data_IF_921478321653
#
_entry.id   IF_921478321653
#
_cell.length_a   1.000
_cell.length_b   1.000
_cell.length_c   1.000
_cell.angle_alpha   90.00
_cell.angle_beta   90.00
_cell.angle_gamma   90.00
#
_symmetry.space_group_name_H-M   'P 1'
#
loop_
_entity.id
_entity.type
_entity.pdbx_description
1 polymer ?
#
# COMPACT_ATOMS: atom_id res chain seq x y z
N UNK A 1 -4.87 -20.89 -6.81
CA UNK A 1 -3.76 -20.81 -5.74
C UNK A 1 -3.15 -22.49 -5.32
N UNK A 2 -1.63 -22.78 -6.17
CA UNK A 2 -1.33 -23.93 -5.55
C UNK A 2 0.17 -24.06 -4.74
N UNK A 3 -0.33 -24.31 -3.67
CA UNK A 3 0.54 -25.01 -2.58
C UNK A 3 1.17 -26.51 -3.63
N UNK A 4 2.94 -26.17 -2.89
CA UNK A 4 3.28 -27.44 -3.22
C UNK A 4 3.17 -28.70 -2.19
N UNK A 5 3.08 -29.75 -2.66
CA UNK A 5 2.62 -31.01 -1.54
C UNK A 5 4.05 -30.97 -0.67
N UNK A 6 3.15 -30.85 0.79
CA UNK A 6 4.59 -30.91 1.96
C UNK A 6 4.62 -29.46 2.38
N UNK A 7 4.34 -28.48 1.79
CA UNK A 7 5.12 -26.94 2.33
C UNK A 7 3.82 -26.97 3.56
N UNK A 8 4.31 -26.34 4.89
CA UNK A 8 3.31 -26.55 6.18
C UNK A 8 2.62 -24.91 5.58
N UNK A 9 1.06 -24.69 6.09
CA UNK A 9 0.10 -23.88 5.58
C UNK A 9 1.05 -22.50 6.37
N UNK A 10 1.37 -22.13 4.55
CA UNK A 10 2.36 -20.68 4.64
C UNK A 10 1.60 -19.44 5.50
N UNK A 11 1.86 -19.27 6.77
CA UNK A 11 1.46 -17.49 7.42
C UNK A 11 1.98 -16.68 6.38
N UNK A 12 1.94 -16.70 5.74
CA UNK A 12 2.02 -15.11 4.68
C UNK A 12 1.84 -14.30 5.44
N UNK A 13 2.74 -13.34 6.56
CA UNK A 13 3.44 -12.18 7.18
C UNK A 13 2.96 -11.50 6.05
N UNK A 14 1.78 -10.56 5.65
CA UNK A 14 1.47 -9.58 5.00
C UNK A 14 1.39 -8.36 6.34
N UNK A 15 2.67 -7.77 5.87
CA UNK A 15 2.50 -6.75 6.61
C UNK A 15 1.84 -5.82 6.61
N UNK A 16 1.04 -4.91 7.08
CA UNK A 16 0.15 -3.67 6.96
C UNK A 16 0.68 -2.67 6.36
N UNK A 17 0.19 -2.53 5.13
CA UNK A 17 0.44 -1.09 4.21
C UNK A 17 0.38 -0.39 4.56
N UNK A 18 -0.34 -0.21 6.24
CA UNK A 18 -0.87 1.00 6.46
C UNK A 18 -0.32 1.29 7.92
N UNK A 19 0.51 2.36 8.14
CA UNK A 19 1.15 2.94 9.25
C UNK A 19 0.78 4.49 9.98
N UNK A 20 1.44 4.40 11.04
CA UNK A 20 1.44 6.11 11.99
C UNK A 20 2.64 5.98 12.24
N UNK A 21 2.88 7.31 11.71
CA UNK A 21 3.94 8.10 12.46
C UNK A 21 4.11 8.82 13.40
N UNK A 22 3.96 9.32 14.43
CA UNK A 22 3.06 10.41 15.27
C UNK A 22 1.60 10.46 15.41
N UNK A 23 1.04 11.41 14.47
CA UNK A 23 -0.07 11.63 14.48
C UNK A 23 -0.86 11.57 12.57
N UNK A 24 0.18 11.18 12.07
CA UNK A 24 0.20 10.83 10.76
C UNK A 24 0.05 9.46 10.22
N UNK A 25 -1.01 9.78 8.94
CA UNK A 25 -0.71 8.21 8.53
C UNK A 25 -0.24 8.24 7.25
N UNK A 26 0.48 6.96 6.73
CA UNK A 26 0.98 6.31 5.71
C UNK A 26 0.48 5.73 4.74
N UNK A 27 1.27 4.95 3.97
CA UNK A 27 0.97 4.00 3.03
C UNK A 27 2.08 3.18 2.59
N UNK A 28 2.44 1.98 2.37
CA UNK A 28 3.46 1.48 1.34
C UNK A 28 3.20 0.74 0.35
N UNK A 29 3.68 0.62 -0.70
CA UNK A 29 3.82 0.13 -2.17
C UNK A 29 5.15 -0.75 -1.79
N UNK A 30 5.31 -1.62 -3.62
CA UNK A 30 6.40 -1.91 -3.48
C UNK A 30 7.81 -1.34 -4.05
N UNK A 31 6.96 0.13 -4.86
CA UNK A 31 7.61 1.12 -5.23
C UNK A 31 8.04 2.11 -4.47
N UNK A 32 7.35 2.49 -3.30
CA UNK A 32 7.80 3.48 -2.70
C UNK A 32 7.17 2.76 -1.32
N UNK A 33 8.30 2.87 0.04
CA UNK A 33 8.35 2.48 1.46
C UNK A 33 7.55 3.34 2.22
N UNK A 34 7.00 4.98 1.65
CA UNK A 34 5.91 5.88 2.85
C UNK A 34 5.49 6.76 1.99
N UNK A 35 4.08 6.52 1.91
CA UNK A 35 3.19 7.63 0.84
C UNK A 35 2.50 8.38 1.84
N UNK A 36 2.40 9.56 1.69
CA UNK A 36 1.39 10.39 2.83
C UNK A 36 2.67 11.80 3.36
N UNK A 37 2.31 12.20 4.17
CA UNK A 37 1.06 12.04 5.62
C UNK A 37 -0.05 12.52 4.39
N UNK A 38 -1.24 11.36 5.81
CA UNK A 38 -2.83 11.53 5.50
C UNK A 38 -2.81 12.21 6.88
N UNK A 39 -4.42 12.58 7.51
CA UNK A 39 -4.44 12.87 8.53
C UNK A 39 -5.29 11.58 9.37
N UNK A 40 -6.01 10.89 8.31
CA UNK A 40 -6.39 9.78 9.12
C UNK A 40 -6.07 8.29 7.88
N UNK A 41 -6.49 7.14 8.67
CA UNK A 41 -6.46 5.82 7.96
C UNK A 41 -7.13 5.54 7.28
N UNK A 42 -8.52 6.52 6.95
CA UNK A 42 -9.41 6.16 5.72
C UNK A 42 -8.83 7.02 4.98
N UNK A 43 -8.22 8.40 4.95
CA UNK A 43 -7.30 8.96 3.53
C UNK A 43 -6.72 8.40 3.12
N UNK A 44 -5.87 7.65 3.92
CA UNK A 44 -4.67 6.94 3.35
C UNK A 44 -4.95 5.51 2.04
N UNK A 45 -6.37 5.12 3.10
CA UNK A 45 -7.02 3.99 2.26
C UNK A 45 -7.58 4.20 0.89
N UNK A 46 -7.96 5.35 0.81
CA UNK A 46 -8.95 6.70 -0.16
C UNK A 46 -7.74 6.61 -1.14
N UNK A 47 -6.86 7.14 -0.91
CA UNK A 47 -5.24 7.10 -1.70
C UNK A 47 -4.55 6.34 -2.42
N UNK A 48 -4.61 5.00 -1.43
CA UNK A 48 -3.95 3.88 -2.07
C UNK A 48 -5.25 3.23 -3.22
N UNK A 49 -6.03 3.43 -2.98
CA UNK A 49 -7.34 3.19 -4.44
C UNK A 49 -6.76 3.59 -5.38
N UNK A 50 -6.76 5.06 -5.60
CA UNK A 50 -6.45 6.17 -6.97
C UNK A 50 -4.83 5.73 -7.23
N UNK A 51 -4.20 5.18 -6.31
CA UNK A 51 -2.39 4.99 -6.69
C UNK A 51 -2.82 3.53 -7.68
N UNK A 52 -3.45 3.00 -7.04
CA UNK A 52 -3.62 1.65 -8.00
C UNK A 52 -4.17 1.46 -8.90
N UNK A 53 -5.31 2.54 -9.10
CA UNK A 53 -5.80 2.98 -10.48
C UNK A 53 -4.47 3.57 -11.39
N UNK A 54 -4.32 4.58 -10.90
CA UNK A 54 -2.83 5.28 -11.92
C UNK A 54 -1.48 4.40 -12.31
N UNK A 55 -1.58 3.12 -11.24
CA UNK A 55 -0.38 2.50 -11.23
C UNK A 55 -1.32 1.30 -12.77
N UNK A 56 -2.59 1.11 -12.79
CA UNK A 56 -3.09 0.12 -13.87
C UNK A 56 -2.87 1.13 -15.59
N UNK A 57 -3.20 2.14 -15.55
CA UNK A 57 -3.27 2.95 -16.35
C UNK A 57 -1.72 3.50 -16.90
N UNK A 58 -0.98 3.16 -16.59
CA UNK A 58 0.50 3.36 -17.06
C UNK A 58 1.34 3.73 -16.25
N UNK A 59 1.09 3.69 -14.91
CA UNK A 59 2.05 4.19 -14.16
C UNK A 59 3.13 5.57 -13.77
N UNK A 60 2.86 6.62 -14.80
CA UNK A 60 3.54 7.67 -15.24
C UNK A 60 2.89 8.26 -14.03
N UNK A 61 2.22 8.63 -13.73
CA UNK A 61 1.61 9.55 -12.60
C UNK A 61 1.48 9.49 -11.10
N UNK A 62 1.36 8.45 -10.35
CA UNK A 62 1.00 8.05 -8.91
C UNK A 62 1.83 8.92 -7.64
N UNK A 63 2.69 9.54 -8.19
CA UNK A 63 3.58 9.94 -7.13
C UNK A 63 2.98 11.71 -7.59
N UNK A 64 2.52 12.38 -8.30
CA UNK A 64 2.09 13.53 -8.52
C UNK A 64 1.18 14.13 -8.03
N UNK A 65 -0.16 13.38 -7.71
CA UNK A 65 -1.53 13.21 -6.79
C UNK A 65 -1.05 13.03 -5.87
N UNK A 66 -0.17 12.69 -5.05
CA UNK A 66 -0.15 12.60 -3.59
C UNK A 66 0.50 13.68 -2.97
N UNK A 67 -0.41 15.02 -2.82
CA UNK A 67 0.19 16.18 -1.88
C UNK A 67 0.96 16.28 -0.83
#
# INVERSE_FOLDING_TARGET
MSHREGEPDNLHFQTDRFFCVGSEWFFATREDPALGPFSSRGEAIAELLVYARHMNEGGAFAKALIR
#
